data_IF_992303148214
#
_entry.id   IF_992303148214
#
_cell.length_a   1.000
_cell.length_b   1.000
_cell.length_c   1.000
_cell.angle_alpha   90.00
_cell.angle_beta   90.00
_cell.angle_gamma   90.00
#
_symmetry.space_group_name_H-M   'P 1'
#
loop_
_entity.id
_entity.type
_entity.pdbx_description
1 polymer ?
#
# COMPACT_ATOMS: atom_id res chain seq x y z
N UNK A 1 -13.46 8.99 -0.49
CA UNK A 1 -14.30 7.61 0.10
C UNK A 1 -15.99 7.56 -0.69
N UNK A 2 -16.62 6.58 -0.80
CA UNK A 2 -17.28 6.31 -1.62
C UNK A 2 -18.56 6.25 -0.68
N UNK A 3 -19.39 6.11 -0.74
CA UNK A 3 -20.84 6.09 0.20
C UNK A 3 -21.08 4.00 0.02
N UNK A 4 -21.07 3.52 1.26
CA UNK A 4 -20.71 1.79 1.15
C UNK A 4 -22.38 1.66 1.07
N UNK A 5 -22.47 1.58 0.36
CA UNK A 5 -24.20 1.12 -0.46
C UNK A 5 -23.82 0.74 -1.74
N UNK A 6 -23.95 -1.04 -1.87
CA UNK A 6 -24.42 -2.29 -2.66
C UNK A 6 -25.78 -1.95 -3.35
N UNK A 7 -25.39 -0.75 -4.01
CA UNK A 7 -26.57 -0.78 -5.51
C UNK A 7 -26.11 -0.88 -6.82
N UNK A 8 -26.42 -0.97 -7.91
CA UNK A 8 -26.15 -1.31 -9.74
C UNK A 8 -25.87 0.38 -9.79
N UNK A 9 -24.66 0.24 -10.53
CA UNK A 9 -24.09 1.57 -11.03
C UNK A 9 -23.42 2.46 -9.67
N UNK A 10 -23.66 1.57 -8.66
CA UNK A 10 -22.22 2.60 -7.93
C UNK A 10 -21.37 2.58 -7.61
N UNK A 11 -20.39 3.11 -7.28
CA UNK A 11 -18.83 2.87 -7.50
C UNK A 11 -18.14 1.41 -6.67
N UNK A 12 -19.01 1.79 -5.30
CA UNK A 12 -19.09 0.42 -4.26
C UNK A 12 -19.39 -0.95 -4.75
N UNK A 13 -20.39 -0.82 -5.59
CA UNK A 13 -20.47 -2.15 -6.48
C UNK A 13 -19.61 -2.54 -7.15
N UNK A 14 -19.10 -1.57 -8.38
CA UNK A 14 -18.47 -1.48 -8.81
C UNK A 14 -17.07 -2.54 -8.36
N UNK A 15 -16.22 -1.94 -7.56
CA UNK A 15 -15.28 -2.17 -6.62
C UNK A 15 -15.75 -3.37 -5.92
N UNK A 16 -17.28 -3.71 -5.54
CA UNK A 16 -17.07 -5.23 -5.05
C UNK A 16 -16.84 -6.30 -6.33
N UNK A 17 -17.71 -6.00 -7.10
CA UNK A 17 -17.67 -6.77 -8.16
C UNK A 17 -16.23 -6.84 -9.33
N UNK A 18 -15.43 -6.14 -9.31
CA UNK A 18 -14.00 -5.83 -9.61
C UNK A 18 -13.26 -7.25 -8.07
N UNK A 19 -12.81 -6.46 -7.43
CA UNK A 19 -12.76 -7.18 -6.16
C UNK A 19 -12.92 -8.77 -6.09
N UNK A 20 -13.96 -8.96 -6.71
CA UNK A 20 -14.39 -10.66 -6.90
C UNK A 20 -13.56 -11.19 -7.99
N UNK A 21 -13.42 -10.40 -8.97
CA UNK A 21 -13.12 -11.05 -10.53
C UNK A 21 -11.81 -11.05 -10.33
N UNK A 22 -10.88 -9.89 -9.88
CA UNK A 22 -9.73 -9.70 -9.27
C UNK A 22 -9.40 -11.62 -8.29
N UNK A 23 -10.08 -11.26 -7.58
CA UNK A 23 -9.59 -12.74 -6.68
C UNK A 23 -10.10 -14.42 -7.52
N UNK A 24 -11.23 -13.73 -7.70
CA UNK A 24 -11.82 -15.47 -8.76
C UNK A 24 -11.08 -16.04 -9.92
N UNK A 25 -11.10 -14.63 -10.56
CA UNK A 25 -10.29 -15.01 -12.32
C UNK A 25 -9.03 -14.71 -12.44
N UNK A 26 -8.27 -14.07 -12.01
CA UNK A 26 -6.91 -13.65 -12.45
C UNK A 26 -5.86 -14.24 -11.00
N UNK A 27 -6.05 -14.16 -10.04
CA UNK A 27 -5.13 -14.49 -8.79
C UNK A 27 -5.25 -15.59 -8.78
N UNK A 28 -6.65 -16.35 -9.04
CA UNK A 28 -6.23 -18.10 -9.04
C UNK A 28 -5.30 -18.76 -10.25
N UNK A 29 -5.35 -17.94 -11.58
CA UNK A 29 -4.72 -18.17 -12.69
C UNK A 29 -3.53 -18.15 -12.19
N UNK A 30 -2.96 -16.89 -11.76
CA UNK A 30 -1.48 -16.65 -11.44
C UNK A 30 -1.18 -17.72 -10.65
N UNK A 31 -1.81 -17.90 -9.65
CA UNK A 31 -1.53 -18.89 -8.13
C UNK A 31 -1.51 -20.47 -8.77
N UNK A 32 -2.41 -20.79 -10.16
CA UNK A 32 -1.94 -22.28 -10.39
C UNK A 32 -0.88 -22.17 -11.33
N UNK A 33 -0.76 -21.17 -12.09
CA UNK A 33 0.36 -21.21 -12.73
C UNK A 33 1.58 -21.12 -11.55
N UNK A 34 2.04 -20.79 -11.02
CA UNK A 34 3.28 -20.41 -10.36
C UNK A 34 3.36 -21.98 -9.45
N UNK A 35 2.11 -23.02 -9.70
CA UNK A 35 2.15 -23.94 -8.87
C UNK A 35 2.60 -24.58 -9.65
N UNK A 36 2.29 -24.99 -10.49
CA UNK A 36 3.12 -25.30 -11.89
C UNK A 36 4.60 -25.46 -12.13
N UNK A 37 4.65 -24.15 -11.93
CA UNK A 37 6.27 -23.24 -12.58
C UNK A 37 6.66 -23.95 -11.45
N UNK A 38 6.67 -24.09 -9.85
CA UNK A 38 7.29 -24.49 -8.66
C UNK A 38 7.49 -25.98 -9.25
N UNK A 39 6.06 -26.59 -9.10
CA UNK A 39 6.79 -28.53 -9.56
C UNK A 39 7.54 -28.59 -10.66
N UNK A 40 7.80 -28.04 -11.59
CA UNK A 40 8.39 -28.35 -12.99
C UNK A 40 9.56 -27.45 -12.76
N UNK A 41 10.33 -26.68 -11.58
CA UNK A 41 11.81 -26.51 -11.43
C UNK A 41 11.94 -25.09 -12.11
N UNK A 42 11.09 -24.32 -12.86
CA UNK A 42 11.12 -23.24 -13.57
C UNK A 42 11.20 -21.62 -12.50
N UNK A 43 10.56 -21.91 -11.17
CA UNK A 43 9.86 -20.77 -10.13
C UNK A 43 11.24 -21.80 -9.23
N UNK A 44 11.94 -20.35 -8.43
CA UNK A 44 12.05 -20.67 -7.24
C UNK A 44 11.11 -20.86 -5.80
N UNK A 45 11.35 -21.10 -4.50
CA UNK A 45 10.99 -21.25 -3.15
C UNK A 45 11.17 -19.57 -3.07
N UNK A 46 12.00 -19.21 -3.13
CA UNK A 46 12.10 -17.89 -2.48
C UNK A 46 12.10 -16.30 -3.65
N UNK A 47 12.06 -16.50 -4.77
CA UNK A 47 11.46 -15.78 -5.73
C UNK A 47 10.73 -14.22 -5.01
N UNK A 48 9.44 -14.81 -4.79
CA UNK A 48 9.05 -13.50 -3.98
C UNK A 48 7.91 -14.05 -3.41
N UNK A 49 7.02 -13.43 -2.92
CA UNK A 49 5.93 -13.51 -1.65
C UNK A 49 4.40 -14.68 -2.22
N UNK A 50 4.48 -14.75 -3.67
CA UNK A 50 3.62 -15.47 -3.81
C UNK A 50 4.15 -17.02 -4.09
N UNK A 51 5.33 -17.04 -4.33
CA UNK A 51 6.54 -18.66 -4.28
C UNK A 51 6.21 -18.76 -2.73
N UNK A 52 6.66 -17.77 -1.72
CA UNK A 52 6.75 -18.03 -0.38
C UNK A 52 5.79 -18.62 0.40
N UNK A 53 4.37 -17.70 -0.01
CA UNK A 53 2.87 -17.81 1.02
C UNK A 53 2.74 -19.52 0.42
N UNK A 54 2.54 -20.13 -1.17
CA UNK A 54 2.73 -21.51 -1.41
C UNK A 54 3.24 -23.05 -0.78
N UNK A 55 4.54 -22.44 -0.22
CA UNK A 55 5.50 -23.31 -0.14
C UNK A 55 5.93 -23.15 1.63
N UNK A 56 5.23 -21.89 2.55
CA UNK A 56 5.39 -22.34 3.96
C UNK A 56 4.14 -22.89 4.54
N UNK A 57 4.36 -23.67 5.14
CA UNK A 57 3.34 -24.31 6.15
C UNK A 57 3.53 -23.50 7.40
N UNK A 58 2.36 -23.32 8.18
CA UNK A 58 1.85 -23.09 9.25
C UNK A 58 2.77 -23.78 10.81
N UNK A 59 2.59 -23.11 12.00
CA UNK A 59 3.26 -24.10 12.81
C UNK A 59 2.46 -25.29 12.62
N UNK A 60 1.55 -26.06 12.76
CA UNK A 60 0.69 -27.51 12.39
C UNK A 60 1.06 -27.91 11.04
N UNK A 61 1.85 -27.43 10.59
CA UNK A 61 2.22 -28.34 9.06
C UNK A 61 1.25 -27.84 8.25
N UNK A 62 0.33 -26.50 7.73
CA UNK A 62 -1.16 -26.84 6.96
C UNK A 62 -0.66 -25.63 5.97
N UNK A 63 -0.19 -25.84 5.09
CA UNK A 63 -0.44 -25.00 4.15
C UNK A 63 -1.50 -24.22 3.56
N UNK A 64 -1.15 -22.71 3.27
CA UNK A 64 -2.05 -21.86 3.28
C UNK A 64 -3.37 -22.52 2.08
N UNK A 65 -4.46 -22.08 2.13
CA UNK A 65 -5.46 -22.10 0.99
C UNK A 65 -5.10 -20.86 -0.11
N UNK A 66 -5.63 -21.30 -1.42
CA UNK A 66 -5.50 -21.10 -3.01
C UNK A 66 -6.34 -19.00 -2.03
N UNK A 67 -7.42 -19.38 -2.18
CA UNK A 67 -7.86 -18.49 -1.78
C UNK A 67 -7.59 -17.43 -0.89
N UNK A 68 -7.56 -17.63 0.33
CA UNK A 68 -6.29 -16.80 1.60
C UNK A 68 -4.95 -15.91 0.94
N UNK A 69 -4.71 -17.25 -0.21
CA UNK A 69 -3.54 -16.31 -0.73
C UNK A 69 -3.81 -15.52 -1.68
N UNK A 70 -4.54 -15.73 -2.26
CA UNK A 70 -5.31 -14.41 -3.31
C UNK A 70 -6.10 -13.20 -2.60
N UNK A 71 -6.69 -13.83 -1.39
CA UNK A 71 -6.93 -12.19 -0.39
C UNK A 71 -5.76 -11.72 -0.05
N UNK A 72 -4.95 -12.19 0.70
CA UNK A 72 -3.92 -11.59 1.06
C UNK A 72 -3.16 -10.73 0.35
N UNK A 73 -2.58 -11.25 -0.96
CA UNK A 73 -2.07 -10.82 -2.44
C UNK A 73 -2.86 -9.35 -2.59
N UNK A 74 -4.08 -9.76 -2.79
CA UNK A 74 -4.77 -8.27 -2.99
C UNK A 74 -4.68 -7.40 -2.25
N UNK A 75 -4.83 -7.92 -0.70
CA UNK A 75 -4.86 -6.55 0.33
C UNK A 75 -3.32 -5.83 0.48
N UNK A 76 -2.39 -6.68 0.04
CA UNK A 76 -1.22 -6.06 -0.09
C UNK A 76 -1.09 -5.13 -1.55
N UNK A 77 -1.52 -5.84 -2.57
CA UNK A 77 -1.68 -4.69 -4.02
C UNK A 77 -2.03 -3.71 -3.42
N UNK A 78 -3.88 -3.34 -2.88
CA UNK A 78 -4.68 -2.39 -2.40
C UNK A 78 -3.58 -1.54 -1.41
N UNK A 79 -3.17 -1.95 -0.28
CA UNK A 79 -2.27 -1.25 0.75
C UNK A 79 -1.22 -0.91 0.51
N UNK A 80 -0.19 -1.10 -0.44
CA UNK A 80 1.09 -0.71 -1.26
C UNK A 80 1.04 0.63 -2.31
N UNK A 81 -0.86 0.71 -3.02
CA UNK A 81 -0.63 1.00 -3.95
C UNK A 81 -0.67 2.84 -3.67
N UNK A 82 -1.96 3.17 -3.00
CA UNK A 82 -2.41 4.50 -2.63
C UNK A 82 -1.44 5.01 -1.85
N UNK A 83 -0.92 4.39 -0.64
CA UNK A 83 0.26 4.82 0.63
C UNK A 83 1.39 5.33 -0.08
N UNK A 84 2.38 4.06 -0.93
CA UNK A 84 3.22 4.41 -1.62
C UNK A 84 3.44 5.37 -2.46
N UNK A 85 2.25 5.79 -3.59
CA UNK A 85 2.23 6.73 -4.50
C UNK A 85 2.09 8.04 -3.69
N UNK A 86 1.16 8.22 -2.55
CA UNK A 86 0.95 9.46 -1.84
C UNK A 86 2.38 9.99 -1.50
N UNK A 87 3.14 8.78 -0.86
CA UNK A 87 4.18 9.28 0.06
C UNK A 87 5.29 9.68 -0.83
N UNK A 88 5.21 9.13 -2.20
CA UNK A 88 6.04 9.37 -3.17
C UNK A 88 6.38 11.23 -4.38
N UNK A 89 4.33 10.75 -4.44
CA UNK A 89 4.20 12.15 -4.43
C UNK A 89 4.74 13.55 -3.32
N UNK A 90 4.74 13.38 -2.07
CA UNK A 90 5.11 14.10 -1.13
C UNK A 90 6.17 14.47 -1.22
N UNK A 91 6.95 13.01 -1.28
CA UNK A 91 8.31 13.55 -1.35
C UNK A 91 9.03 14.76 -2.67
N UNK A 92 8.40 13.90 -3.77
CA UNK A 92 8.66 15.05 -5.18
C UNK A 92 8.32 16.73 -4.75
N UNK A 93 7.01 16.41 -3.88
CA UNK A 93 6.46 18.23 -4.03
C UNK A 93 7.96 19.11 -3.00
N UNK A 94 7.95 18.04 -1.75
CA UNK A 94 8.60 18.92 -1.13
C UNK A 94 10.04 18.89 -1.38
N UNK A 95 10.57 18.69 -2.66
CA UNK A 95 11.88 17.85 -2.80
C UNK A 95 11.93 19.32 -3.76
N UNK A 96 11.07 19.35 -4.84
CA UNK A 96 10.82 20.78 -5.32
C UNK A 96 10.55 22.08 -4.37
N UNK A 97 9.68 22.13 -3.57
CA UNK A 97 9.23 23.52 -2.32
C UNK A 97 10.90 23.85 -1.58
N UNK A 98 11.57 22.70 -1.53
CA UNK A 98 12.65 23.00 -0.10
C UNK A 98 14.12 22.66 -1.08
N UNK A 99 14.88 24.09 -1.33
CA UNK A 99 15.98 23.63 -2.02
C UNK A 99 17.11 22.93 -1.32
N UNK A 100 17.18 23.28 0.01
CA UNK A 100 17.81 23.03 1.14
C UNK A 100 17.83 21.21 1.44
N UNK A 101 16.75 20.88 1.40
CA UNK A 101 16.34 19.75 1.89
C UNK A 101 17.07 18.87 0.33
N UNK A 102 16.62 19.17 -0.69
CA UNK A 102 16.88 18.78 -1.88
C UNK A 102 18.65 18.82 -1.95
N UNK A 103 19.14 20.01 -1.82
CA UNK A 103 20.40 19.73 -2.06
C UNK A 103 21.43 18.47 -0.95
N UNK A 104 20.30 18.27 0.07
CA UNK A 104 20.95 17.52 0.98
C UNK A 104 21.03 16.05 0.63
N UNK A 105 19.61 15.82 0.23
CA UNK A 105 19.25 14.15 -0.86
C UNK A 105 20.52 14.14 -1.82
N UNK A 106 20.82 15.40 -2.90
CA UNK A 106 21.54 15.57 -3.83
C UNK A 106 23.29 14.82 -3.36
N UNK A 107 23.34 15.50 -2.25
CA UNK A 107 24.56 15.50 -1.65
C UNK A 107 24.95 14.30 -1.00
N UNK A 108 23.81 13.25 -0.72
CA UNK A 108 24.27 12.07 -0.24
C UNK A 108 23.69 12.27 1.25
N UNK A 109 23.75 13.65 1.63
CA UNK A 109 23.59 13.47 3.22
C UNK A 109 22.93 12.23 4.06
N UNK A 110 23.24 11.41 5.35
CA UNK A 110 23.24 10.67 6.07
C UNK A 110 22.44 12.08 6.88
N UNK A 111 21.43 11.80 7.17
CA UNK A 111 20.33 12.41 8.36
C UNK A 111 20.94 12.00 8.99
N UNK A 112 21.72 12.74 10.79
CA UNK A 112 22.86 12.23 11.30
C UNK A 112 21.55 11.74 13.01
N UNK A 113 20.56 12.33 12.58
CA UNK A 113 19.62 12.94 13.95
C UNK A 113 17.81 12.36 13.49
N UNK A 114 17.25 11.50 13.01
CA UNK A 114 15.85 11.15 13.55
C UNK A 114 14.86 12.12 14.49
N UNK A 115 15.99 12.70 15.40
CA UNK A 115 14.96 13.68 16.46
C UNK A 115 14.45 14.67 15.66
N UNK A 116 15.05 15.19 14.82
CA UNK A 116 15.18 16.68 14.02
C UNK A 116 14.20 16.61 13.27
N UNK A 117 14.16 15.23 12.13
CA UNK A 117 13.20 15.57 11.52
C UNK A 117 11.45 15.09 12.42
N UNK A 118 11.66 14.51 13.00
CA UNK A 118 10.70 13.68 13.67
C UNK A 118 10.25 15.26 14.69
N UNK A 119 10.62 16.06 14.62
CA UNK A 119 10.51 17.60 15.14
C UNK A 119 9.47 18.03 14.24
N UNK A 120 10.27 18.32 13.39
CA UNK A 120 10.20 19.28 12.12
C UNK A 120 8.68 18.61 11.50
N UNK A 121 8.59 17.57 11.26
CA UNK A 121 7.17 16.80 10.91
C UNK A 121 6.10 17.04 11.98
N UNK A 122 6.57 16.82 13.29
CA UNK A 122 5.30 17.18 14.41
C UNK A 122 5.14 18.49 14.44
N UNK A 123 5.67 19.58 14.36
CA UNK A 123 5.77 20.70 14.22
C UNK A 123 4.67 21.67 13.24
N UNK A 124 4.36 20.35 11.86
CA UNK A 124 4.32 21.22 10.93
C UNK A 124 2.76 20.80 11.03
N UNK A 125 2.83 19.05 11.11
CA UNK A 125 1.27 18.60 11.37
C UNK A 125 0.33 18.97 12.78
N UNK A 126 1.24 19.76 13.48
CA UNK A 126 0.81 20.50 14.75
C UNK A 126 -0.25 21.61 14.24
N UNK A 127 0.65 22.66 13.30
CA UNK A 127 0.23 23.46 12.27
C UNK A 127 -0.65 23.65 11.30
N UNK A 128 -0.53 22.46 10.89
CA UNK A 128 -1.76 21.88 9.58
C UNK A 128 -3.22 21.38 10.76
N UNK A 129 -3.41 20.98 11.72
CA UNK A 129 -4.24 20.51 12.41
C UNK A 129 -5.10 21.40 13.19
N UNK A 130 -3.85 22.58 13.34
CA UNK A 130 -4.60 24.15 14.01
C UNK A 130 -5.38 24.92 12.98
N UNK A 131 -4.44 24.88 11.45
CA UNK A 131 -5.26 25.63 10.43
C UNK A 131 -6.76 24.83 9.47
N UNK A 132 -6.68 23.94 10.30
CA UNK A 132 -8.20 23.33 10.06
C UNK A 132 -9.19 23.59 11.08
N UNK A 133 -8.85 23.13 11.82
CA UNK A 133 -10.15 24.00 13.33
C UNK A 133 -9.88 25.38 13.54
N UNK A 134 -9.11 26.09 12.73
CA UNK A 134 -9.55 27.91 12.67
C UNK A 134 -10.90 28.14 11.40
N UNK A 135 -10.53 26.97 10.40
CA UNK A 135 -11.51 27.10 9.36
C UNK A 135 -13.23 26.52 9.86
N UNK A 136 -12.73 25.94 10.29
CA UNK A 136 -14.23 24.70 11.38
C UNK A 136 -14.61 26.40 12.26
N UNK A 137 -14.16 26.72 12.77
CA UNK A 137 -14.51 27.47 13.81
C UNK A 137 -15.54 29.18 13.10
N UNK A 138 -15.00 29.37 11.83
CA UNK A 138 -15.15 30.29 10.78
C UNK A 138 -16.11 30.44 9.94
N UNK A 139 -16.36 28.69 9.11
CA UNK A 139 -17.16 28.37 8.36
C UNK A 139 -18.81 28.04 8.68
N UNK A 140 -18.62 28.41 10.25
CA UNK A 140 -20.48 28.34 10.62
C UNK A 140 -21.24 29.76 11.28
N UNK A 141 -21.50 30.73 9.72
CA UNK A 141 -22.78 31.51 9.91
C UNK A 141 -23.29 31.42 8.38
#
# INVERSE_FOLDING_TARGET
>A
MSIPVDLPGTLFHRSIKASEYIRKEVLMRIIKQRKIALAEGKASPMQDILSHMLLTADEDGKFMKESDIADKILGLLIGGHDTASSACAFIVKYLAELPHMYQGVYKGMYVPNLTLLNLTISERVRGSRFMLEMEEQHGAK
#
